data_IF_095282271985
#
_entry.id   IF_095282271985
#
_cell.length_a   1.000
_cell.length_b   1.000
_cell.length_c   1.000
_cell.angle_alpha   90.00
_cell.angle_beta   90.00
_cell.angle_gamma   90.00
#
_symmetry.space_group_name_H-M   'P 1'
#
loop_
_entity.id
_entity.type
_entity.pdbx_description
1 polymer ?
#
# COMPACT_ATOMS: atom_id res chain seq x y z
N UNK A 1 -28.15 24.04 31.32
CA UNK A 1 -28.83 24.78 30.16
C UNK A 1 -28.37 23.91 29.02
N UNK A 2 -29.77 23.51 28.20
CA UNK A 2 -29.73 22.48 26.93
C UNK A 2 -29.41 23.52 25.76
N UNK A 3 -28.47 23.39 25.02
CA UNK A 3 -28.36 23.63 23.59
C UNK A 3 -28.94 23.00 22.43
N UNK A 4 -30.06 22.92 22.71
CA UNK A 4 -30.37 21.95 21.39
C UNK A 4 -31.40 23.10 20.58
N UNK A 5 -30.85 24.07 19.93
CA UNK A 5 -31.37 24.86 18.67
C UNK A 5 -30.47 25.01 17.60
N UNK A 6 -30.80 24.28 16.71
CA UNK A 6 -31.82 24.70 15.36
C UNK A 6 -31.78 25.09 13.94
N UNK A 7 -31.46 23.68 13.32
CA UNK A 7 -31.68 24.02 11.62
C UNK A 7 -32.71 23.33 11.36
N UNK A 8 -33.80 24.24 10.78
CA UNK A 8 -34.82 23.76 10.10
C UNK A 8 -34.68 24.98 9.34
N UNK A 9 -35.10 25.20 7.88
CA UNK A 9 -35.26 25.98 6.92
C UNK A 9 -34.48 26.32 6.51
N UNK A 10 -34.07 26.21 5.01
CA UNK A 10 -34.54 27.23 4.10
C UNK A 10 -33.72 25.81 2.65
N UNK A 11 -34.76 26.03 2.47
CA UNK A 11 -34.78 25.21 0.73
C UNK A 11 -35.66 26.52 0.00
N UNK A 12 -34.91 27.86 -0.27
CA UNK A 12 -35.46 28.80 -1.47
C UNK A 12 -35.71 28.34 -2.92
N UNK A 13 -36.39 28.29 -3.71
CA UNK A 13 -36.81 27.89 -4.81
C UNK A 13 -35.80 28.65 -5.78
N UNK A 14 -34.73 27.72 -6.61
CA UNK A 14 -34.31 27.98 -7.54
C UNK A 14 -35.13 27.48 -8.50
N UNK A 15 -35.84 27.72 -9.72
CA UNK A 15 -36.27 27.34 -11.04
C UNK A 15 -35.22 27.67 -12.08
N UNK A 16 -34.83 26.88 -12.61
CA UNK A 16 -33.94 27.12 -14.01
C UNK A 16 -34.77 25.95 -15.06
N UNK A 17 -35.57 26.85 -15.97
CA UNK A 17 -36.19 26.58 -16.90
C UNK A 17 -34.38 26.07 -18.14
N UNK A 18 -34.36 25.33 -18.93
CA UNK A 18 -32.97 25.17 -19.62
C UNK A 18 -32.91 23.96 -20.25
N UNK A 19 -33.41 23.21 -21.55
CA UNK A 19 -33.54 22.13 -22.22
C UNK A 19 -31.78 21.61 -22.28
N UNK A 20 -31.40 20.14 -22.18
CA UNK A 20 -30.34 20.25 -22.59
C UNK A 20 -29.44 18.90 -22.09
N UNK A 21 -29.74 17.94 -22.61
CA UNK A 21 -29.55 16.38 -22.85
C UNK A 21 -27.71 16.23 -22.05
N UNK A 22 -28.01 15.88 -20.61
CA UNK A 22 -26.80 14.88 -20.27
C UNK A 22 -26.79 14.01 -19.49
N UNK A 23 -26.43 12.96 -19.24
CA UNK A 23 -26.33 11.41 -18.54
C UNK A 23 -25.70 11.95 -17.16
N UNK A 24 -26.78 12.03 -16.10
CA UNK A 24 -26.63 12.93 -14.90
C UNK A 24 -26.71 10.94 -14.39
N UNK A 25 -25.21 11.02 -13.71
CA UNK A 25 -25.04 10.42 -12.14
C UNK A 25 -25.28 11.21 -11.25
N UNK A 26 -25.92 10.58 -9.80
CA UNK A 26 -25.46 11.35 -9.15
C UNK A 26 -24.60 12.31 -8.42
N UNK A 27 -24.29 13.36 -8.71
CA UNK A 27 -22.52 13.60 -8.02
C UNK A 27 -23.00 13.96 -6.44
N UNK A 28 -22.42 12.87 -5.85
CA UNK A 28 -22.37 13.51 -4.40
C UNK A 28 -21.04 14.42 -3.93
N UNK A 29 -21.48 15.58 -3.48
CA UNK A 29 -20.83 16.77 -3.30
C UNK A 29 -20.66 16.69 -1.66
N UNK A 30 -19.59 15.84 -1.72
CA UNK A 30 -18.63 15.74 -0.36
C UNK A 30 -17.69 16.75 -0.50
N UNK A 31 -17.81 18.21 -0.38
CA UNK A 31 -17.25 19.05 -0.38
C UNK A 31 -16.34 19.62 1.30
N UNK A 32 -15.83 18.80 1.76
CA UNK A 32 -15.05 19.52 2.91
C UNK A 32 -13.10 18.47 2.80
N UNK A 33 -12.18 18.71 2.63
CA UNK A 33 -10.89 18.29 3.08
C UNK A 33 -10.80 17.40 4.59
N UNK A 34 -11.37 16.80 4.94
CA UNK A 34 -11.65 16.09 6.09
C UNK A 34 -10.34 15.25 6.07
N UNK A 35 -9.57 15.47 7.09
CA UNK A 35 -8.22 14.53 7.12
C UNK A 35 -8.04 13.37 6.64
N UNK A 36 -7.61 13.19 5.31
CA UNK A 36 -6.88 12.04 5.18
C UNK A 36 -7.46 10.80 5.46
N UNK A 37 -8.64 9.93 4.78
CA UNK A 37 -9.07 8.79 5.51
C UNK A 37 -7.97 7.72 5.64
N UNK A 38 -7.92 7.10 7.19
CA UNK A 38 -6.16 6.28 6.81
C UNK A 38 -6.42 5.50 5.69
N UNK A 39 -5.77 5.81 4.86
CA UNK A 39 -5.36 4.77 3.55
C UNK A 39 -5.65 3.22 3.57
N UNK A 40 -6.56 3.05 3.44
CA UNK A 40 -7.20 1.36 3.48
C UNK A 40 -5.82 0.43 3.47
N UNK A 41 -5.90 -0.80 3.82
CA UNK A 41 -4.60 -1.72 3.78
C UNK A 41 -4.70 -2.24 2.23
N UNK A 42 -5.81 -2.01 1.53
CA UNK A 42 -5.27 -2.70 -0.12
C UNK A 42 -5.35 -1.36 -1.02
N UNK A 43 -5.25 -0.23 -0.44
CA UNK A 43 -4.69 0.90 -0.74
C UNK A 43 -2.80 1.28 -0.59
N UNK A 44 -3.07 1.39 0.65
CA UNK A 44 -1.27 0.77 1.09
C UNK A 44 -0.41 0.14 0.95
N UNK A 45 -1.68 -1.47 0.13
CA UNK A 45 -0.65 -2.59 0.02
C UNK A 45 -0.40 -2.14 -1.89
N UNK A 46 -1.44 -1.63 -2.47
CA UNK A 46 -1.17 -1.48 -4.16
C UNK A 46 -0.07 0.00 -4.26
N UNK A 47 -0.12 0.49 -3.55
CA UNK A 47 0.66 1.83 -3.07
C UNK A 47 2.00 1.81 -2.99
N UNK A 48 2.74 0.19 -2.15
CA UNK A 48 3.56 -0.30 -2.59
C UNK A 48 4.44 -1.11 -3.35
N UNK A 49 2.86 -2.10 -3.89
CA UNK A 49 3.62 -2.64 -5.29
C UNK A 49 3.98 -2.00 -6.16
N UNK A 50 3.22 -0.67 -6.44
CA UNK A 50 3.45 0.26 -7.42
C UNK A 50 4.93 0.76 -7.85
N UNK A 51 5.24 1.05 -6.47
CA UNK A 51 6.97 1.46 -5.65
C UNK A 51 7.49 0.63 -6.08
N UNK A 52 7.55 -0.87 -5.43
CA UNK A 52 8.38 -1.81 -5.68
C UNK A 52 8.75 -2.18 -7.41
N UNK A 53 7.12 -2.07 -8.07
CA UNK A 53 7.34 -2.41 -9.85
C UNK A 53 8.09 -1.75 -9.94
N UNK A 54 8.27 0.38 -9.86
CA UNK A 54 8.70 0.89 -10.41
C UNK A 54 10.45 1.01 -10.27
N UNK A 55 10.55 0.47 -8.61
CA UNK A 55 11.89 -0.09 -8.53
C UNK A 55 13.05 -0.65 -9.11
N UNK A 56 11.77 -1.92 -9.19
CA UNK A 56 12.19 -3.04 -10.07
C UNK A 56 12.98 -2.74 -11.63
N UNK A 57 11.69 -1.91 -12.28
CA UNK A 57 12.18 -1.69 -13.32
C UNK A 57 13.17 -0.25 -13.45
N UNK A 58 13.32 0.07 -12.78
CA UNK A 58 14.83 1.34 -12.21
C UNK A 58 15.67 0.08 -12.73
N UNK A 59 15.75 -0.80 -11.55
CA UNK A 59 16.84 -1.53 -11.53
C UNK A 59 17.47 -2.19 -13.04
N UNK A 60 16.45 -3.20 -14.09
CA UNK A 60 16.58 -3.39 -15.00
C UNK A 60 17.19 -2.72 -16.02
N UNK A 61 16.40 -1.36 -15.96
CA UNK A 61 16.85 -0.33 -16.98
C UNK A 61 18.31 0.15 -16.45
N UNK A 62 18.83 0.43 -15.43
CA UNK A 62 20.26 0.57 -15.02
C UNK A 62 21.33 -0.96 -15.35
N UNK A 63 20.99 -1.76 -15.43
CA UNK A 63 21.66 -3.00 -15.78
C UNK A 63 21.42 -2.68 -17.64
N UNK A 64 20.56 -2.64 -18.08
CA UNK A 64 21.20 -2.21 -19.54
C UNK A 64 21.55 -0.96 -19.85
N UNK A 65 21.90 -0.26 -18.98
CA UNK A 65 22.64 1.38 -19.21
C UNK A 65 23.91 0.83 -19.66
N UNK A 66 23.99 -0.10 -18.44
CA UNK A 66 25.51 -0.66 -18.19
C UNK A 66 26.42 -1.41 -19.34
N UNK A 67 25.06 -2.75 -20.10
CA UNK A 67 25.78 -2.97 -21.03
C UNK A 67 25.67 -2.36 -21.94
N UNK A 68 25.09 -1.26 -22.68
CA UNK A 68 25.17 -0.02 -23.33
C UNK A 68 25.95 0.60 -22.89
N UNK A 69 26.56 1.60 -22.10
CA UNK A 69 27.92 2.02 -21.90
C UNK A 69 29.05 1.39 -22.27
N UNK A 70 29.10 0.15 -22.36
CA UNK A 70 30.25 -0.94 -22.14
C UNK A 70 30.56 -1.18 -24.21
N UNK A 71 29.00 -1.24 -24.68
CA UNK A 71 29.17 -1.41 -26.56
C UNK A 71 29.68 -0.02 -27.12
N UNK A 72 29.19 1.37 -26.24
CA UNK A 72 29.26 2.41 -26.80
C UNK A 72 30.89 2.82 -26.81
N UNK A 73 31.47 2.60 -25.59
CA UNK A 73 32.69 2.57 -25.41
C UNK A 73 33.68 1.69 -26.07
N UNK A 74 33.39 0.51 -26.25
CA UNK A 74 33.76 -0.65 -27.58
C UNK A 74 34.04 0.12 -28.59
N UNK A 75 32.85 0.76 -29.16
CA UNK A 75 32.73 0.98 -30.82
C UNK A 75 33.67 2.25 -30.95
N UNK A 76 33.75 3.13 -29.88
CA UNK A 76 34.73 4.30 -30.13
C UNK A 76 35.95 4.12 -29.66
N UNK A 77 36.41 3.04 -29.37
CA UNK A 77 37.59 2.51 -29.35
C UNK A 77 37.99 2.02 -30.75
N UNK A 78 37.29 1.33 -30.79
CA UNK A 78 37.30 0.39 -32.70
C UNK A 78 37.50 1.16 -33.20
N UNK A 79 36.54 2.54 -33.75
CA UNK A 79 37.03 3.40 -34.61
C UNK A 79 37.80 3.91 -34.72
N UNK A 80 38.38 4.60 -33.73
CA UNK A 80 39.39 5.56 -33.34
C UNK A 80 40.28 4.77 -34.14
N UNK A 81 40.48 3.20 -33.40
CA UNK A 81 41.82 2.55 -33.85
C UNK A 81 41.87 2.20 -35.15
N UNK A 82 40.45 2.45 -35.71
CA UNK A 82 40.81 1.99 -37.49
C UNK A 82 40.70 3.43 -38.33
N UNK A 83 40.62 4.59 -37.71
CA UNK A 83 40.97 6.15 -38.59
C UNK A 83 42.59 6.10 -38.10
N UNK A 84 43.02 5.65 -37.05
CA UNK A 84 44.07 5.97 -36.61
C UNK A 84 45.19 5.11 -37.87
N UNK A 85 44.84 4.18 -38.33
CA UNK A 85 45.38 2.93 -39.29
C UNK A 85 45.35 3.95 -40.79
N UNK A 86 44.00 4.12 -40.48
CA UNK A 86 43.83 4.71 -42.35
C UNK A 86 44.31 5.81 -42.35
N UNK A 87 44.45 6.88 -41.36
CA UNK A 87 45.44 8.23 -41.18
C UNK A 87 46.97 7.75 -41.14
N UNK A 88 47.20 6.84 -40.33
CA UNK A 88 48.92 6.32 -40.25
C UNK A 88 49.09 5.67 -41.82
N UNK A 89 48.61 4.81 -42.36
CA UNK A 89 48.76 4.42 -43.91
C UNK A 89 48.93 5.81 -44.97
N UNK A 90 48.19 6.62 -44.98
CA UNK A 90 48.39 8.08 -45.69
C UNK A 90 49.23 8.83 -45.48
N UNK A 91 50.12 8.80 -44.05
CA UNK A 91 50.77 9.89 -43.93
C UNK A 91 52.48 8.91 -44.41
N UNK A 92 52.47 7.35 -44.04
CA UNK A 92 53.92 6.88 -44.52
C UNK A 92 53.65 6.98 -45.86
N UNK A 93 52.48 6.83 -46.75
CA UNK A 93 52.51 6.88 -47.95
C UNK A 93 52.77 8.21 -48.38
N UNK A 94 52.67 9.17 -48.22
CA UNK A 94 52.97 10.77 -48.37
C UNK A 94 54.13 10.77 -47.95
N UNK A 95 54.94 10.44 -47.04
CA UNK A 95 56.31 10.61 -46.35
C UNK A 95 57.38 10.04 -47.45
N UNK A 96 56.77 8.42 -47.87
CA UNK A 96 57.71 8.03 -48.70
C UNK A 96 57.20 8.46 -49.91
N UNK A 97 56.29 9.29 -50.51
CA UNK A 97 56.50 9.69 -51.55
C UNK A 97 57.53 10.92 -51.88
N UNK A 98 57.72 11.79 -50.57
CA UNK A 98 57.98 12.79 -50.25
C UNK A 98 59.41 12.47 -50.23
N UNK A 99 60.35 11.46 -49.44
CA UNK A 99 61.73 10.88 -49.54
C UNK A 99 62.03 10.20 -51.24
N UNK A 100 61.11 9.91 -51.86
CA UNK A 100 61.90 9.44 -53.12
C UNK A 100 61.62 10.10 -53.88
N UNK A 101 60.92 11.91 -54.11
CA UNK A 101 61.35 12.98 -54.82
C UNK A 101 62.47 13.54 -54.20
N UNK A 102 62.70 13.84 -52.75
CA UNK A 102 64.12 14.30 -52.51
C UNK A 102 65.48 13.67 -52.80
N UNK A 103 65.26 12.13 -52.90
CA UNK A 103 66.22 11.80 -53.55
C UNK A 103 66.35 11.88 -54.81
N UNK A 104 65.52 11.76 -56.15
CA UNK A 104 65.54 12.21 -57.55
C UNK A 104 66.14 13.54 -57.32
N UNK A 105 65.78 14.34 -56.65
CA UNK A 105 66.25 16.08 -56.22
C UNK A 105 67.81 15.96 -55.96
N UNK A 106 68.47 15.24 -54.80
CA UNK A 106 69.83 14.81 -54.86
C UNK A 106 70.62 14.27 -55.73
N UNK A 107 69.62 13.52 -56.42
CA UNK A 107 70.72 12.41 -57.19
C UNK A 107 70.97 13.48 -58.81
N UNK A 108 69.96 14.20 -58.36
CA UNK A 108 69.90 15.06 -60.52
C UNK A 108 69.79 13.86 -61.47
N UNK A 109 68.85 13.47 -60.91
CA UNK A 109 67.78 12.28 -61.90
C UNK A 109 66.74 13.02 -62.80
N UNK A 110 67.42 13.42 -63.69
CA UNK A 110 66.45 14.47 -64.58
C UNK A 110 66.74 16.16 -64.35
N UNK A 111 64.89 16.76 -64.58
CA UNK A 111 64.83 18.34 -65.06
C UNK A 111 64.65 18.68 -63.73
N UNK A 112 65.59 19.52 -62.77
CA UNK A 112 66.14 20.07 -61.23
C UNK A 112 64.93 20.81 -61.26
N UNK A 113 64.19 21.75 -61.97
CA UNK A 113 63.52 22.66 -61.55
C UNK A 113 61.60 21.76 -61.83
N UNK A 114 61.50 20.58 -62.27
CA UNK A 114 60.21 20.26 -61.88
C UNK A 114 60.49 19.32 -61.03
N UNK A 115 61.22 19.09 -60.67
CA UNK A 115 61.49 17.44 -59.36
C UNK A 115 61.11 18.61 -58.41
N UNK A 116 61.93 19.76 -57.71
CA UNK A 116 61.48 20.60 -57.45
C UNK A 116 60.35 21.01 -56.69
N UNK A 117 58.99 21.32 -57.68
CA UNK A 117 58.20 21.70 -57.94
C UNK A 117 57.32 20.15 -57.17
N UNK A 118 57.52 19.35 -57.88
CA UNK A 118 56.70 18.01 -57.33
C UNK A 118 57.28 17.16 -55.97
N UNK A 119 59.30 17.52 -55.73
CA UNK A 119 59.14 17.58 -54.26
C UNK A 119 58.12 18.45 -53.29
N UNK A 120 58.13 19.96 -53.26
CA UNK A 120 57.21 20.76 -53.20
C UNK A 120 55.64 20.54 -52.60
N UNK A 121 55.17 20.12 -53.74
CA UNK A 121 53.39 19.79 -53.79
C UNK A 121 53.73 18.14 -52.66
N UNK A 122 54.61 17.24 -52.73
CA UNK A 122 54.62 16.26 -52.09
C UNK A 122 55.03 16.02 -50.75
N UNK A 123 55.55 17.38 -50.84
CA UNK A 123 56.03 17.59 -48.66
C UNK A 123 54.81 18.29 -48.55
N UNK A 124 53.92 18.88 -49.40
CA UNK A 124 52.65 19.64 -48.31
C UNK A 124 51.46 18.37 -48.50
N UNK A 125 51.71 17.62 -49.41
CA UNK A 125 50.89 16.40 -48.99
C UNK A 125 51.12 15.54 -47.60
N UNK A 126 52.43 15.35 -47.39
CA UNK A 126 53.22 14.75 -46.29
C UNK A 126 52.43 15.38 -45.02
N UNK A 127 52.74 16.73 -45.04
CA UNK A 127 52.39 17.26 -43.83
C UNK A 127 51.16 17.82 -44.02
N UNK A 128 50.32 17.61 -44.49
CA UNK A 128 48.85 17.20 -44.27
C UNK A 128 48.32 16.38 -43.91
N UNK A 129 48.61 15.16 -44.34
CA UNK A 129 48.70 13.86 -43.85
C UNK A 129 49.35 14.15 -42.45
N UNK A 130 50.00 14.29 -41.56
CA UNK A 130 50.38 14.38 -40.77
C UNK A 130 49.55 14.90 -39.69
N UNK A 131 49.38 16.13 -40.43
CA UNK A 131 48.30 17.37 -39.37
C UNK A 131 46.80 15.92 -39.59
N UNK A 132 46.40 15.24 -40.36
CA UNK A 132 45.03 14.68 -40.42
C UNK A 132 45.47 13.65 -39.27
N UNK A 133 46.42 13.02 -39.28
CA UNK A 133 46.87 11.63 -38.07
C UNK A 133 46.88 12.30 -37.35
N UNK A 134 47.82 13.27 -36.74
CA UNK A 134 47.61 13.87 -35.55
C UNK A 134 46.44 13.98 -34.65
N UNK A 135 45.42 14.83 -35.72
CA UNK A 135 44.08 14.80 -34.98
C UNK A 135 43.28 14.01 -35.04
N UNK A 136 43.78 12.60 -35.55
CA UNK A 136 42.34 11.38 -35.32
C UNK A 136 43.47 10.91 -33.55
N UNK A 137 44.71 11.06 -33.70
CA UNK A 137 45.09 10.35 -32.28
C UNK A 137 44.69 11.57 -31.50
N UNK A 138 44.68 12.51 -31.23
CA UNK A 138 44.02 13.67 -30.60
C UNK A 138 42.81 13.20 -29.97
N UNK A 139 41.88 12.46 -30.60
CA UNK A 139 40.42 11.71 -30.34
C UNK A 139 40.02 10.98 -28.95
N UNK A 140 39.74 11.72 -28.08
CA UNK A 140 39.67 11.33 -26.72
C UNK A 140 38.65 9.95 -26.54
N UNK A 141 39.10 8.59 -26.32
CA UNK A 141 38.61 7.40 -26.00
C UNK A 141 38.86 7.10 -24.48
N UNK A 142 37.73 6.32 -24.25
CA UNK A 142 37.82 5.71 -22.78
C UNK A 142 39.51 4.95 -22.24
N UNK A 143 40.03 5.05 -21.80
CA UNK A 143 41.14 4.39 -20.89
C UNK A 143 40.80 3.13 -20.96
N UNK A 144 42.43 2.25 -20.88
CA UNK A 144 42.21 0.70 -20.50
C UNK A 144 41.74 0.76 -19.33
N UNK A 145 41.78 1.15 -18.51
CA UNK A 145 41.19 1.38 -17.07
C UNK A 145 39.53 1.52 -16.84
N UNK A 146 39.23 2.48 -17.73
CA UNK A 146 37.48 2.37 -17.69
C UNK A 146 36.91 1.62 -18.49
N UNK A 147 37.50 1.06 -19.63
CA UNK A 147 36.85 0.13 -20.51
C UNK A 147 36.49 -1.48 -19.54
N UNK A 148 37.87 -1.45 -18.68
CA UNK A 148 37.99 -2.54 -17.72
C UNK A 148 36.35 -2.75 -16.47
N UNK A 149 36.49 -1.26 -16.06
CA UNK A 149 35.67 -1.20 -15.23
C UNK A 149 34.21 -1.37 -16.04
N UNK A 150 33.60 -0.68 -16.97
CA UNK A 150 32.42 -0.66 -17.88
C UNK A 150 32.27 -1.89 -17.92
N UNK A 151 33.07 -2.59 -18.67
CA UNK A 151 33.31 -4.69 -19.01
C UNK A 151 32.55 -5.07 -17.71
N UNK A 152 33.47 -4.19 -16.51
CA UNK A 152 32.63 -5.67 -15.40
C UNK A 152 31.72 -5.18 -14.94
N UNK A 153 30.90 -4.14 -15.32
CA UNK A 153 30.08 -3.42 -14.91
C UNK A 153 28.68 -4.05 -15.75
N UNK A 154 29.09 -4.04 -16.87
CA UNK A 154 28.43 -4.98 -17.94
C UNK A 154 28.06 -6.42 -17.99
N UNK A 155 29.06 -6.89 -17.59
CA UNK A 155 29.12 -8.43 -17.22
C UNK A 155 28.37 -8.60 -16.24
N UNK A 156 28.46 -7.97 -15.00
CA UNK A 156 27.86 -8.26 -13.66
C UNK A 156 25.90 -7.69 -14.37
N UNK A 157 25.90 -6.93 -15.21
CA UNK A 157 24.79 -6.43 -15.47
C UNK A 157 23.92 -7.30 -16.21
N UNK A 158 24.31 -8.15 -17.12
CA UNK A 158 24.30 -9.23 -18.01
C UNK A 158 23.74 -10.24 -17.05
N UNK A 159 24.52 -10.56 -16.25
CA UNK A 159 24.51 -12.13 -14.92
C UNK A 159 23.15 -11.76 -14.29
N UNK A 160 22.67 -10.52 -13.43
CA UNK A 160 21.61 -10.39 -13.37
C UNK A 160 20.46 -10.10 -14.46
N UNK A 161 20.62 -9.71 -15.27
CA UNK A 161 19.76 -9.34 -16.15
C UNK A 161 18.10 -10.34 -15.97
N UNK A 162 18.38 -11.28 -16.40
CA UNK A 162 17.34 -12.27 -16.39
C UNK A 162 16.48 -12.59 -15.01
N UNK A 163 17.41 -12.45 -13.69
CA UNK A 163 17.14 -12.79 -12.56
C UNK A 163 15.63 -10.93 -12.24
N UNK A 164 16.58 -9.88 -12.62
CA UNK A 164 15.60 -8.38 -12.63
C UNK A 164 14.87 -8.61 -13.33
N UNK A 165 14.58 -9.17 -14.21
CA UNK A 165 13.32 -9.31 -15.11
C UNK A 165 12.12 -10.29 -14.90
N UNK A 166 12.80 -11.47 -13.95
CA UNK A 166 11.58 -11.63 -13.28
C UNK A 166 11.03 -11.35 -12.42
N UNK A 167 11.96 -10.44 -11.43
CA UNK A 167 11.50 -9.70 -10.69
C UNK A 167 10.65 -8.67 -10.96
N UNK A 168 11.02 -7.72 -12.36
CA UNK A 168 9.89 -6.84 -12.42
C UNK A 168 8.74 -7.26 -13.21
N UNK A 169 8.65 -8.75 -13.66
CA UNK A 169 7.14 -9.46 -13.96
C UNK A 169 6.45 -9.82 -12.73
N UNK A 170 7.30 -10.35 -11.66
CA UNK A 170 7.08 -10.61 -10.70
C UNK A 170 6.17 -9.48 -9.71
N UNK A 171 7.11 -8.37 -9.63
CA UNK A 171 5.96 -6.82 -9.18
C UNK A 171 4.96 -6.41 -9.56
N UNK A 172 5.40 -6.53 -11.06
CA UNK A 172 3.80 -6.36 -11.93
C UNK A 172 2.80 -7.09 -11.84
N UNK A 173 2.73 -8.27 -11.41
CA UNK A 173 1.40 -9.38 -10.61
C UNK A 173 1.48 -8.96 -9.71
N UNK A 174 2.21 -8.38 -8.58
CA UNK A 174 1.60 -8.07 -7.35
C UNK A 174 1.03 -6.82 -7.12
N UNK A 175 1.57 -6.05 -8.18
CA UNK A 175 0.65 -4.94 -8.71
C UNK A 175 -1.06 -5.23 -8.93
N UNK A 176 -0.94 -6.04 -9.83
CA UNK A 176 -2.50 -6.66 -10.61
C UNK A 176 -3.20 -7.27 -9.35
N UNK A 177 -2.63 -7.90 -8.64
CA UNK A 177 -3.52 -8.27 -7.66
C UNK A 177 -3.62 -7.32 -6.39
N UNK A 178 -3.09 -6.82 -5.82
CA UNK A 178 -3.35 -5.66 -4.65
C UNK A 178 -4.45 -4.91 -5.87
N UNK A 179 -4.03 -4.39 -6.75
CA UNK A 179 -5.18 -3.47 -7.68
C UNK A 179 -6.88 -4.34 -7.57
N UNK A 180 -6.90 -5.69 -7.83
CA UNK A 180 -7.72 -6.10 -7.96
C UNK A 180 -8.19 -6.67 -6.66
N UNK A 181 -7.50 -6.54 -5.29
CA UNK A 181 -8.03 -6.24 -3.50
C UNK A 181 -8.44 -4.77 -3.63
N UNK A 182 -8.24 -4.19 -3.99
CA UNK A 182 -8.55 -2.93 -3.63
C UNK A 182 -9.65 -2.10 -4.34
N UNK A 183 -9.86 -2.45 -5.57
CA UNK A 183 -11.19 -2.79 -6.55
C UNK A 183 -12.21 -3.34 -6.14
N UNK A 184 -11.93 -4.81 -5.48
CA UNK A 184 -12.93 -5.29 -4.73
C UNK A 184 -13.94 -4.61 -3.31
N UNK A 185 -12.61 -4.15 -2.49
CA UNK A 185 -12.85 -3.68 -1.53
C UNK A 185 -14.27 -2.17 -1.69
N UNK A 186 -13.53 -1.33 -3.02
CA UNK A 186 -14.19 0.17 -3.01
C UNK A 186 -15.60 -0.58 -3.90
N UNK A 187 -15.70 -1.35 -4.27
CA UNK A 187 -17.08 -1.98 -4.72
C UNK A 187 -17.96 -2.28 -3.90
N UNK A 188 -17.33 -3.04 -2.21
CA UNK A 188 -18.31 -3.26 -1.49
C UNK A 188 -18.32 -2.11 -0.71
N UNK A 189 -17.89 -1.38 -0.38
CA UNK A 189 -18.08 0.52 0.29
C UNK A 189 -19.03 1.01 -0.46
N UNK A 190 -18.69 0.88 -1.76
CA UNK A 190 -19.97 1.76 -2.94
C UNK A 190 -21.59 1.09 -2.81
N UNK A 191 -21.40 -0.58 -2.54
CA UNK A 191 -22.50 -1.29 -2.45
C UNK A 191 -22.99 -0.85 -0.98
N UNK A 192 -22.47 -0.78 -0.01
CA UNK A 192 -23.02 -0.20 1.20
C UNK A 192 -23.39 0.92 1.30
N UNK A 193 -23.17 2.03 0.81
CA UNK A 193 -23.35 3.23 0.64
C UNK A 193 -24.76 3.70 -0.38
N UNK A 194 -24.91 2.49 -1.42
CA UNK A 194 -25.95 2.44 -2.52
C UNK A 194 -27.37 2.46 -1.64
N UNK A 195 -26.87 1.08 -0.32
CA UNK A 195 -28.15 0.74 0.62
C UNK A 195 -27.95 1.66 1.56
N UNK A 196 -27.36 2.41 1.88
CA UNK A 196 -27.64 3.66 2.79
C UNK A 196 -28.73 4.38 2.29
N UNK A 197 -27.91 4.91 1.23
CA UNK A 197 -28.77 6.33 0.03
C UNK A 197 -30.21 5.63 -0.22
N UNK A 198 -30.40 4.13 -0.44
CA UNK A 198 -31.71 3.90 -0.65
C UNK A 198 -32.50 3.77 0.63
N UNK A 199 -32.08 3.35 2.06
CA UNK A 199 -32.80 3.71 3.03
C UNK A 199 -33.36 4.81 3.49
N UNK A 200 -32.46 6.11 3.05
CA UNK A 200 -32.52 7.55 3.25
C UNK A 200 -33.74 7.79 2.31
N UNK A 201 -33.86 7.63 1.15
CA UNK A 201 -34.75 7.68 -0.19
C UNK A 201 -36.09 7.48 0.32
N UNK A 202 -36.28 5.83 1.30
CA UNK A 202 -37.48 5.53 1.19
C UNK A 202 -38.09 6.59 2.64
N UNK A 203 -37.13 6.89 3.89
CA UNK A 203 -37.65 7.88 4.61
C UNK A 203 -38.05 8.75 4.13
N UNK A 204 -37.78 9.19 3.09
CA UNK A 204 -37.86 10.57 2.83
C UNK A 204 -39.37 10.64 1.99
N UNK A 205 -39.68 9.63 1.46
CA UNK A 205 -40.92 9.08 0.44
C UNK A 205 -41.96 9.18 1.93
N UNK A 206 -42.12 8.29 3.01
CA UNK A 206 -42.52 7.88 3.72
C UNK A 206 -43.15 9.44 4.58
N UNK A 207 -41.63 10.09 4.87
CA UNK A 207 -42.30 11.66 4.88
C UNK A 207 -43.18 12.48 4.20
N UNK A 208 -42.72 12.28 3.24
CA UNK A 208 -44.24 13.19 2.29
C UNK A 208 -45.11 12.37 2.10
N UNK A 209 -45.57 11.39 2.10
CA UNK A 209 -46.67 10.31 2.29
C UNK A 209 -47.47 11.05 2.94
N UNK A 210 -46.89 10.93 4.33
CA UNK A 210 -47.33 11.25 5.61
C UNK A 210 -48.10 13.14 5.62
N UNK A 211 -47.19 13.79 5.42
CA UNK A 211 -47.61 14.92 5.34
C UNK A 211 -48.75 14.96 3.78
N UNK A 212 -48.82 14.40 3.21
CA UNK A 212 -49.95 14.52 1.59
C UNK A 212 -51.13 13.62 2.71
N UNK A 213 -50.91 12.84 3.23
CA UNK A 213 -52.42 12.13 4.06
C UNK A 213 -52.39 13.42 5.01
N UNK A 214 -51.75 14.06 5.78
CA UNK A 214 -52.04 14.87 6.58
C UNK A 214 -52.81 15.62 6.01
N UNK A 215 -52.09 16.87 4.91
CA UNK A 215 -52.93 17.85 3.88
C UNK A 215 -54.10 17.18 3.06
N UNK A 216 -54.32 16.29 3.21
CA UNK A 216 -55.70 15.78 2.17
C UNK A 216 -56.52 16.05 2.55
N UNK A 217 -57.97 16.16 2.10
CA UNK A 217 -59.16 16.67 2.16
C UNK A 217 -60.21 15.27 2.98
N UNK A 218 -59.14 13.86 3.07
CA UNK A 218 -60.01 12.68 3.15
C UNK A 218 -60.46 12.90 5.12
N UNK A 219 -61.28 12.10 4.93
CA UNK A 219 -62.00 12.06 6.52
C UNK A 219 -61.17 11.49 7.39
N UNK A 220 -61.01 11.66 8.71
CA UNK A 220 -59.96 11.58 9.67
C UNK A 220 -59.84 10.46 10.07
N UNK A 221 -61.00 9.67 10.37
CA UNK A 221 -61.08 7.99 10.16
C UNK A 221 -60.12 7.13 9.17
N UNK A 222 -60.46 7.88 8.19
CA UNK A 222 -59.59 7.04 6.90
C UNK A 222 -57.79 7.75 6.98
N UNK A 223 -57.99 9.25 7.53
CA UNK A 223 -56.13 9.78 7.53
C UNK A 223 -55.58 8.51 8.93
N UNK A 224 -56.11 8.59 9.66
CA UNK A 224 -55.29 7.83 10.64
C UNK A 224 -55.15 6.55 10.47
N UNK A 225 -55.90 5.18 9.80
CA UNK A 225 -55.68 4.14 8.92
C UNK A 225 -54.93 4.19 8.34
N UNK A 226 -54.59 5.37 7.18
CA UNK A 226 -53.49 4.84 6.65
C UNK A 226 -52.04 5.39 7.61
N UNK A 227 -52.32 7.22 8.12
CA UNK A 227 -51.33 7.39 9.06
C UNK A 227 -50.67 6.67 9.77
N UNK A 228 -51.10 5.72 10.61
CA UNK A 228 -50.68 4.93 12.43
C UNK A 228 -49.59 3.70 11.05
N UNK A 229 -49.97 3.48 10.22
CA UNK A 229 -48.86 2.15 9.89
C UNK A 229 -47.85 2.73 8.89
N UNK A 230 -47.85 3.55 8.30
CA UNK A 230 -46.89 4.32 7.39
C UNK A 230 -45.81 5.19 8.57
N UNK A 231 -46.26 5.51 9.76
CA UNK A 231 -45.87 6.54 10.91
C UNK A 231 -44.80 5.06 11.30
N UNK A 232 -45.35 3.89 11.94
CA UNK A 232 -44.65 2.62 12.33
C UNK A 232 -43.73 2.71 11.37
N UNK A 233 -43.68 2.10 9.92
CA UNK A 233 -42.89 2.12 9.09
C UNK A 233 -41.41 2.83 9.02
N UNK A 234 -42.00 4.16 9.24
CA UNK A 234 -41.08 5.30 8.80
C UNK A 234 -40.45 5.40 10.52
N UNK A 235 -41.05 5.30 11.76
CA UNK A 235 -39.94 4.75 13.19
C UNK A 235 -39.15 3.83 12.82
N UNK A 236 -39.33 2.83 12.30
CA UNK A 236 -38.48 1.80 12.41
C UNK A 236 -37.23 1.85 11.25
N UNK A 237 -37.48 2.50 10.35
CA UNK A 237 -36.03 2.70 9.44
C UNK A 237 -35.45 4.07 9.51
N UNK A 238 -36.45 5.56 10.39
CA UNK A 238 -35.23 6.21 10.82
C UNK A 238 -34.56 5.51 12.21
N UNK A 239 -34.77 4.85 12.82
CA UNK A 239 -34.11 3.85 14.10
C UNK A 239 -33.03 3.42 13.19
N UNK A 240 -33.25 2.67 11.87
CA UNK A 240 -32.07 1.73 11.39
C UNK A 240 -31.12 2.84 10.94
N UNK A 241 -31.45 3.80 10.63
CA UNK A 241 -30.87 4.90 9.25
C UNK A 241 -29.84 5.76 10.50
N UNK A 242 -30.31 6.03 12.04
CA UNK A 242 -29.75 6.09 12.88
C UNK A 242 -28.25 5.68 13.39
N UNK A 243 -28.78 4.56 13.77
CA UNK A 243 -28.00 3.93 13.85
C UNK A 243 -27.09 3.32 12.53
N UNK A 244 -26.92 3.48 11.40
CA UNK A 244 -25.73 3.57 10.31
C UNK A 244 -25.24 4.60 10.61
N UNK A 245 -25.72 5.68 10.71
CA UNK A 245 -25.14 7.28 10.85
C UNK A 245 -23.74 7.16 11.93
N UNK A 246 -24.48 6.49 13.44
CA UNK A 246 -23.32 6.47 14.83
C UNK A 246 -22.36 6.12 14.47
N UNK A 247 -22.76 4.54 13.41
CA UNK A 247 -21.91 3.54 13.17
C UNK A 247 -20.55 4.22 12.19
N UNK A 248 -21.40 4.94 11.30
CA UNK A 248 -20.06 5.35 10.22
C UNK A 248 -19.59 6.44 10.63
N UNK A 249 -20.25 7.73 11.37
CA UNK A 249 -19.23 8.40 12.22
C UNK A 249 -18.45 7.47 13.15
N UNK A 250 -18.66 6.84 14.07
CA UNK A 250 -17.24 6.03 14.70
C UNK A 250 -16.19 5.42 13.92
N UNK A 251 -16.43 5.01 12.45
CA UNK A 251 -15.52 4.91 11.33
C UNK A 251 -14.91 5.58 11.36
N UNK A 252 -15.46 6.88 11.07
CA UNK A 252 -14.68 8.42 10.51
C UNK A 252 -13.89 8.85 11.63
N UNK A 253 -13.74 8.30 12.87
CA UNK A 253 -13.39 8.91 14.47
C UNK A 253 -12.04 8.05 14.31
N UNK A 254 -12.48 6.46 14.12
CA UNK A 254 -11.41 5.49 14.45
C UNK A 254 -10.29 5.55 13.25
N UNK A 255 -10.87 6.08 12.15
CA UNK A 255 -9.89 5.88 10.76
C UNK A 255 -8.68 7.27 11.14
N UNK A 256 -9.73 8.78 12.10
CA UNK A 256 -8.83 9.28 11.83
C UNK A 256 -7.81 9.56 13.58
N UNK A 257 -7.87 8.43 14.43
CA UNK A 257 -7.14 8.06 15.43
C UNK A 257 -6.24 7.48 14.77
N UNK A 258 -6.04 5.99 13.77
CA UNK A 258 -5.49 5.67 13.36
C UNK A 258 -4.64 6.06 12.43
N UNK A 259 -5.01 7.00 11.75
CA UNK A 259 -3.64 7.80 10.80
C UNK A 259 -2.86 9.04 11.60
N UNK A 260 -3.51 9.59 13.15
CA UNK A 260 -2.53 10.11 13.49
C UNK A 260 -1.64 8.88 14.03
N UNK A 261 -2.03 7.81 14.93
CA UNK A 261 -1.18 6.87 15.38
C UNK A 261 -0.26 6.01 14.64
N UNK A 262 -0.23 5.96 13.56
CA UNK A 262 0.55 5.58 12.00
C UNK A 262 1.43 6.62 11.81
N UNK A 263 1.36 7.90 12.07
CA UNK A 263 2.34 9.23 11.85
C UNK A 263 3.06 9.02 13.06
N UNK A 264 2.53 8.79 14.16
CA UNK A 264 3.29 8.77 15.58
C UNK A 264 4.19 7.65 15.58
N UNK A 265 3.66 6.31 14.85
CA UNK A 265 4.53 5.20 14.67
C UNK A 265 6.01 5.54 14.19
N UNK A 266 5.43 5.78 12.64
CA UNK A 266 6.77 6.48 11.77
C UNK A 266 7.43 7.15 12.31
N UNK A 267 7.35 8.51 13.10
CA UNK A 267 8.34 9.28 13.64
C UNK A 267 8.92 8.57 14.48
N UNK A 268 8.71 8.13 15.71
CA UNK A 268 9.14 7.46 16.32
C UNK A 268 10.20 6.32 16.04
N UNK A 269 9.95 5.64 14.76
CA UNK A 269 10.96 4.78 14.11
C UNK A 269 12.18 5.65 13.64
N UNK A 270 11.51 6.66 13.06
CA UNK A 270 12.91 7.66 12.78
C UNK A 270 13.76 8.55 13.40
N UNK A 271 13.02 8.45 14.48
CA UNK A 271 13.47 9.75 15.94
C UNK A 271 15.18 8.75 16.81
N UNK A 272 15.63 7.98 15.97
CA UNK A 272 16.74 6.88 16.59
C UNK A 272 16.82 7.35 18.20
N UNK A 273 16.25 7.70 19.49
CA UNK A 273 16.59 7.87 20.36
C UNK A 273 16.20 6.74 21.59
N UNK A 274 16.93 6.53 22.91
CA UNK A 274 16.49 5.42 23.68
C UNK A 274 15.42 5.26 24.08
N UNK A 275 14.62 6.45 23.96
CA UNK A 275 13.38 6.23 24.80
C UNK A 275 12.24 5.95 23.98
N UNK A 276 12.49 5.91 22.50
CA UNK A 276 11.27 5.75 21.37
C UNK A 276 10.61 4.29 21.75
N UNK A 277 11.93 3.35 22.12
CA UNK A 277 11.44 1.75 22.01
C UNK A 277 10.26 1.59 22.89
N UNK A 278 10.31 1.86 23.83
CA UNK A 278 9.06 1.59 25.09
C UNK A 278 7.73 2.59 24.25
N UNK A 279 7.85 4.11 23.76
CA UNK A 279 6.58 4.95 23.38
C UNK A 279 5.94 4.23 22.29
N UNK A 280 7.31 3.47 21.27
CA UNK A 280 6.80 2.93 19.95
C UNK A 280 6.02 1.71 19.97
N UNK A 281 6.20 0.69 20.87
CA UNK A 281 6.06 -0.44 21.47
C UNK A 281 4.18 -0.05 21.91
N UNK A 282 4.29 0.88 22.69
CA UNK A 282 2.90 1.78 23.46
C UNK A 282 2.35 1.80 21.63
N UNK A 283 2.57 2.96 21.42
CA UNK A 283 1.74 3.36 20.02
C UNK A 283 1.32 2.10 18.49
N UNK A 284 2.24 1.16 19.05
CA UNK A 284 2.16 -0.07 17.94
C UNK A 284 1.19 -0.97 18.43
N UNK A 285 1.17 -0.76 20.18
CA UNK A 285 0.08 -1.64 20.47
C UNK A 285 -1.32 -1.11 20.31
N UNK A 286 -1.09 0.25 20.45
CA UNK A 286 -2.47 0.81 20.68
C UNK A 286 -2.91 1.24 19.08
N UNK A 287 -2.18 1.11 17.80
CA UNK A 287 -2.44 1.42 16.74
C UNK A 287 -3.55 -0.51 16.14
N UNK A 288 -2.35 -1.41 16.70
CA UNK A 288 -3.36 -2.64 16.61
C UNK A 288 -4.85 -3.05 17.40
N UNK A 289 -5.17 -2.17 18.36
CA UNK A 289 -6.44 -2.33 18.88
C UNK A 289 -7.30 -1.31 17.91
N UNK A 290 -6.75 -0.38 18.15
CA UNK A 290 -7.97 0.62 17.00
C UNK A 290 -7.98 0.46 15.91
N UNK A 291 -7.50 -0.80 15.11
CA UNK A 291 -7.33 -1.38 13.80
C UNK A 291 -8.45 -2.26 14.06
N UNK A 292 -8.56 -3.17 15.17
CA UNK A 292 -9.52 -4.28 15.78
C UNK A 292 -10.79 -3.71 15.50
N UNK A 293 -11.35 -2.41 16.40
CA UNK A 293 -12.14 -1.85 16.72
C UNK A 293 -12.56 -1.23 15.53
N UNK A 294 -12.02 -0.92 14.80
CA UNK A 294 -12.64 -0.59 13.16
C UNK A 294 -13.26 -1.39 12.51
N UNK A 295 -12.08 -2.75 12.50
CA UNK A 295 -12.97 -3.66 11.74
C UNK A 295 -14.10 -4.20 12.22
N UNK A 296 -14.24 -4.34 13.49
CA UNK A 296 -15.37 -4.87 14.49
C UNK A 296 -16.46 -3.75 13.88
N UNK A 297 -15.91 -2.69 14.20
CA UNK A 297 -17.59 -1.28 13.87
C UNK A 297 -17.69 -1.52 12.45
N UNK A 298 -17.07 -1.84 11.17
CA UNK A 298 -17.20 -1.68 9.71
C UNK A 298 -17.90 -3.47 9.66
N UNK A 299 -17.64 -4.32 10.06
CA UNK A 299 -18.71 -5.56 10.36
C UNK A 299 -19.94 -4.71 11.05
N UNK A 300 -19.96 -4.38 11.81
CA UNK A 300 -21.06 -4.13 12.37
C UNK A 300 -22.44 -2.99 11.35
N UNK A 301 -21.76 -2.23 10.96
CA UNK A 301 -22.39 -1.54 9.86
C UNK A 301 -22.72 -2.01 8.73
N UNK A 302 -22.16 -3.42 8.72
CA UNK A 302 -22.34 -4.24 7.11
C UNK A 302 -23.00 -5.04 7.75
N UNK A 303 -23.66 -5.67 9.10
CA UNK A 303 -25.08 -6.62 9.49
C UNK A 303 -25.56 -5.22 9.90
N UNK A 304 -26.19 -3.99 10.29
CA UNK A 304 -27.03 -3.35 10.16
C UNK A 304 -27.56 -3.08 8.75
N UNK A 305 -26.59 -2.93 7.94
CA UNK A 305 -27.26 -2.49 6.89
C UNK A 305 -28.21 -3.82 6.04
N UNK A 306 -27.90 -4.94 6.53
CA UNK A 306 -28.41 -6.32 5.63
C UNK A 306 -29.62 -6.57 7.01
N UNK A 307 -29.63 -6.17 7.64
CA UNK A 307 -30.38 -6.62 9.00
C UNK A 307 -31.65 -6.56 8.72
N UNK A 308 -32.70 -7.36 8.66
CA UNK A 308 -34.22 -7.06 8.10
C UNK A 308 -34.49 -6.52 9.00
N UNK A 309 -35.83 -5.25 8.18
CA UNK A 309 -36.41 -4.07 9.29
C UNK A 309 -37.22 -5.21 10.01
N UNK A 310 -37.29 -5.43 11.42
CA UNK A 310 -38.20 -6.14 12.36
C UNK A 310 -39.08 -5.18 12.40
N UNK A 311 -40.81 -5.19 12.55
CA UNK A 311 -40.99 -4.31 12.79
C UNK A 311 -41.05 -4.37 14.34
N UNK A 312 -41.19 -3.18 15.32
CA UNK A 312 -40.83 -2.79 16.08
C UNK A 312 -41.76 -4.17 17.45
N UNK A 313 -40.63 -4.51 18.17
CA UNK A 313 -41.94 -5.63 19.20
C UNK A 313 -42.37 -4.47 19.97
N UNK A 314 -43.94 -4.66 19.89
CA UNK A 314 -44.63 -3.98 20.74
C UNK A 314 -43.98 -3.97 22.54
N UNK A 315 -43.67 -2.54 22.99
CA UNK A 315 -43.16 -2.47 24.26
C UNK A 315 -44.38 -3.47 24.98
N UNK A 316 -42.68 -3.99 25.77
CA UNK A 316 -43.29 -5.35 26.92
C UNK A 316 -44.12 -4.38 27.80
N UNK A 317 -45.65 -4.79 28.18
CA UNK A 317 -46.38 -4.59 28.91
C UNK A 317 -45.95 -4.91 30.35
N UNK A 318 -45.58 -4.78 31.94
CA UNK A 318 -44.94 -4.92 32.82
C UNK A 318 -45.59 -6.38 33.31
N UNK A 319 -44.40 -7.01 33.18
CA UNK A 319 -44.98 -8.69 33.93
C UNK A 319 -45.65 -8.85 34.62
N UNK A 320 -46.38 -10.23 34.66
CA UNK A 320 -47.42 -10.42 35.19
C UNK A 320 -47.13 -10.70 36.58
N UNK A 321 -47.32 -10.81 37.85
CA UNK A 321 -46.83 -11.22 39.42
C UNK A 321 -47.17 -12.77 39.27
N UNK A 322 -45.51 -13.40 40.27
CA UNK A 322 -45.03 -14.36 40.27
C UNK A 322 -46.29 -15.65 41.06
N UNK A 323 -46.72 -16.59 40.36
CA UNK A 323 -47.54 -17.28 41.06
C UNK A 323 -46.95 -18.41 42.09
N UNK A 324 -47.81 -18.97 43.05
CA UNK A 324 -46.99 -19.80 43.69
C UNK A 324 -46.67 -21.56 43.64
N UNK A 325 -45.03 -21.89 43.78
CA UNK A 325 -44.61 -22.87 43.43
C UNK A 325 -45.44 -24.10 44.00
N UNK A 326 -46.05 -24.83 43.28
CA UNK A 326 -46.53 -26.56 44.09
C UNK A 326 -45.21 -27.14 44.30
N UNK A 327 -45.25 -27.82 45.27
CA UNK A 327 -44.24 -29.08 46.23
C UNK A 327 -44.03 -30.18 45.22
N UNK A 328 -42.90 -31.07 46.02
CA UNK A 328 -42.30 -31.95 45.05
C UNK A 328 -43.08 -33.27 44.88
N UNK A 329 -42.98 -34.31 43.90
CA UNK A 329 -42.52 -36.28 44.20
C UNK A 329 -43.47 -36.47 42.92
N UNK A 330 -43.30 -37.67 42.97
CA UNK A 330 -42.25 -38.49 42.72
C UNK A 330 -41.34 -38.66 41.19
N UNK A 331 -40.05 -39.70 41.13
CA UNK A 331 -39.67 -39.79 40.00
C UNK A 331 -40.06 -40.87 39.31
N UNK A 332 -39.91 -41.46 38.22
CA UNK A 332 -39.73 -42.70 37.12
C UNK A 332 -39.95 -42.30 35.83
N UNK A 333 -39.15 -43.36 34.84
CA UNK A 333 -37.66 -43.88 34.71
C UNK A 333 -37.17 -42.60 33.11
N UNK A 334 -35.61 -42.21 32.95
CA UNK A 334 -35.42 -42.01 32.11
C UNK A 334 -35.88 -42.68 30.10
N UNK A 335 -36.42 -41.94 29.24
CA UNK A 335 -35.92 -42.42 28.06
C UNK A 335 -34.99 -42.13 27.46
N UNK A 336 -34.36 -43.24 26.56
CA UNK A 336 -33.33 -43.52 25.74
C UNK A 336 -32.67 -42.83 24.63
N UNK A 337 -31.54 -42.07 24.75
CA UNK A 337 -31.07 -40.93 23.92
C UNK A 337 -31.09 -41.37 22.56
N UNK A 338 -32.02 -40.71 21.90
CA UNK A 338 -31.66 -40.83 20.35
C UNK A 338 -29.95 -41.14 19.94
N UNK A 339 -30.03 -41.84 18.52
CA UNK A 339 -28.67 -41.85 18.10
C UNK A 339 -28.27 -40.59 17.81
N UNK A 340 -26.94 -39.96 17.85
CA UNK A 340 -26.19 -39.15 17.39
C UNK A 340 -26.10 -39.44 15.69
N UNK A 341 -26.08 -38.17 14.98
CA UNK A 341 -25.63 -38.32 13.42
C UNK A 341 -23.97 -38.90 13.51
N UNK A 342 -23.65 -40.31 13.07
CA UNK A 342 -22.36 -40.89 12.60
C UNK A 342 -21.84 -39.36 12.14
N UNK A 343 -20.61 -39.23 12.12
CA UNK A 343 -19.59 -38.42 11.88
C UNK A 343 -19.25 -39.59 10.77
N UNK A 344 -18.64 -38.47 9.07
CA UNK A 344 -18.19 -39.70 7.93
C UNK A 344 -16.84 -39.92 8.42
N UNK A 345 -16.17 -41.19 8.15
CA UNK A 345 -14.84 -41.74 8.43
C UNK A 345 -13.82 -40.38 8.29
N UNK A 346 -14.00 -39.70 7.47
CA UNK A 346 -13.16 -37.96 7.20
C UNK A 346 -12.90 -37.10 8.51
N UNK A 347 -14.48 -36.95 9.11
CA UNK A 347 -14.60 -36.35 10.09
C UNK A 347 -13.40 -36.74 11.49
N UNK A 348 -13.74 -38.20 11.50
CA UNK A 348 -12.72 -38.86 12.70
C UNK A 348 -11.36 -38.94 12.54
N UNK A 349 -11.16 -39.29 11.43
CA UNK A 349 -9.79 -39.46 10.44
C UNK A 349 -8.84 -37.66 11.12
N UNK A 350 -9.64 -36.99 10.89
CA UNK A 350 -9.08 -35.21 10.60
C UNK A 350 -9.34 -35.20 12.14
N UNK A 351 -10.23 -35.31 13.30
CA UNK A 351 -9.76 -35.62 14.87
C UNK A 351 -8.88 -35.97 14.87
N UNK A 352 -8.32 -37.18 14.86
CA UNK A 352 -7.74 -38.09 15.45
C UNK A 352 -6.12 -38.02 15.19
N UNK A 353 -5.99 -37.23 13.46
CA UNK A 353 -4.37 -36.51 12.75
C UNK A 353 -4.55 -35.20 14.00
N UNK A 354 -5.38 -34.53 14.10
CA UNK A 354 -5.25 -32.95 14.96
C UNK A 354 -4.90 -33.79 16.38
N UNK A 355 -5.50 -35.11 17.12
CA UNK A 355 -5.05 -35.13 18.39
C UNK A 355 -4.31 -36.20 18.62
N UNK A 356 -3.36 -36.80 17.91
CA UNK A 356 -1.63 -37.26 17.28
C UNK A 356 -0.80 -36.24 17.37
N UNK A 357 -1.36 -34.97 17.09
CA UNK A 357 -0.23 -33.35 16.43
C UNK A 357 0.11 -33.16 17.88
N UNK A 358 -1.33 -33.04 18.80
CA UNK A 358 -1.30 -32.13 20.08
C UNK A 358 -0.81 -32.90 21.37
N UNK A 359 -0.63 -34.68 21.56
CA UNK A 359 -0.01 -35.42 22.24
C UNK A 359 1.73 -35.43 21.75
N UNK A 360 1.64 -35.64 20.30
CA UNK A 360 3.63 -35.21 19.97
C UNK A 360 3.50 -33.79 20.40
N UNK A 361 3.22 -32.96 20.08
CA UNK A 361 3.68 -31.66 20.99
C UNK A 361 3.88 -31.72 22.20
N UNK A 362 2.93 -32.21 22.98
CA UNK A 362 3.11 -32.35 24.39
C UNK A 362 4.38 -33.41 24.78
N UNK A 363 4.69 -34.55 24.64
CA UNK A 363 5.60 -35.62 24.50
C UNK A 363 6.75 -34.43 24.13
N UNK A 364 6.73 -34.06 23.15
CA UNK A 364 8.01 -32.99 22.79
C UNK A 364 8.35 -31.80 24.18
N UNK A 365 7.22 -31.06 24.67
CA UNK A 365 7.39 -30.31 25.58
C UNK A 365 8.06 -30.76 26.64
N UNK A 366 7.63 -32.42 27.01
CA UNK A 366 7.86 -32.62 28.26
C UNK A 366 8.97 -33.44 28.45
N UNK A 367 9.90 -33.26 27.50
CA UNK A 367 11.31 -34.27 27.39
C UNK A 367 12.43 -32.99 27.48
N UNK A 368 12.08 -32.23 27.73
CA UNK A 368 13.22 -30.73 28.06
C UNK A 368 13.55 -30.83 29.83
N UNK A 369 14.85 -31.57 29.93
CA UNK A 369 15.61 -31.76 31.49
C UNK A 369 14.97 -30.38 32.19
N UNK A 370 14.39 -30.99 33.35
CA UNK A 370 14.17 -29.15 34.08
C UNK A 370 15.45 -28.41 34.13
N UNK A 371 15.09 -27.21 34.04
CA UNK A 371 16.11 -25.93 34.52
C UNK A 371 17.20 -25.91 35.70
N UNK A 372 18.10 -26.33 35.38
CA UNK A 372 18.88 -26.20 36.87
C UNK A 372 18.85 -24.82 37.78
N UNK A 373 18.51 -25.11 38.99
CA UNK A 373 18.65 -24.40 39.66
C UNK A 373 19.15 -23.15 40.26
N UNK A 374 19.16 -21.78 40.35
CA UNK A 374 20.28 -20.79 40.43
C UNK A 374 20.74 -20.74 41.93
N UNK A 375 21.68 -20.65 42.46
CA UNK A 375 22.02 -20.13 43.91
C UNK A 375 21.26 -19.21 44.68
N UNK A 376 20.64 -19.46 45.89
CA UNK A 376 20.21 -18.07 46.51
C UNK A 376 20.75 -17.03 46.80
N UNK A 377 20.84 -15.85 46.51
CA UNK A 377 21.59 -14.55 47.18
C UNK A 377 21.57 -14.26 48.40
N UNK A 378 22.74 -13.90 48.69
CA UNK A 378 23.04 -14.00 50.34
C UNK A 378 22.41 -12.78 50.64
N UNK A 379 22.13 -12.60 52.57
CA UNK A 379 21.54 -11.66 52.71
C UNK A 379 21.89 -9.73 52.74
N UNK A 380 21.33 -9.16 52.54
CA UNK A 380 21.65 -7.50 52.77
C UNK A 380 21.90 -6.96 54.40
N UNK A 381 23.08 -6.02 54.76
CA UNK A 381 23.36 -5.84 55.75
C UNK A 381 22.39 -4.80 56.19
N UNK A 382 21.57 -4.59 57.63
CA UNK A 382 20.95 -3.74 58.57
C UNK A 382 21.74 -2.62 58.24
N UNK A 383 21.06 -1.08 58.10
CA UNK A 383 20.88 0.06 58.33
C UNK A 383 21.28 0.49 59.56
N UNK A 384 23.04 0.89 59.75
CA UNK A 384 23.33 1.46 61.07
C UNK A 384 22.34 3.25 61.19
N UNK A 385 22.37 3.04 62.54
CA UNK A 385 21.33 4.48 62.74
C UNK A 385 23.00 5.67 63.02
N UNK A 386 22.73 7.08 62.84
CA UNK A 386 23.44 7.96 62.98
C UNK A 386 22.82 8.26 64.13
N UNK A 387 24.73 8.24 65.11
CA UNK A 387 24.77 8.74 66.31
C UNK A 387 24.32 10.62 66.58
N UNK A 388 23.95 10.71 67.95
CA UNK A 388 23.79 12.21 67.92
C UNK A 388 25.04 12.98 68.06
N UNK A 389 24.81 13.94 67.74
CA UNK A 389 26.29 15.04 67.62
C UNK A 389 26.11 15.74 69.14
N UNK A 390 27.06 16.17 69.32
CA UNK A 390 27.64 16.57 71.10
C UNK A 390 27.01 17.81 70.92
N UNK A 391 26.70 18.65 72.61
CA UNK A 391 26.41 19.58 72.93
C UNK A 391 27.44 20.23 73.73
N UNK A 392 27.92 21.32 73.53
CA UNK A 392 28.13 22.03 74.07
C UNK A 392 29.05 23.50 73.43
N UNK A 393 28.67 24.72 74.30
CA UNK A 393 28.65 25.35 75.19
C UNK A 393 27.58 26.70 75.36
#
# INVERSE_FOLDING_TARGET
>A
MNKKKMILTSLASVAILGAGLVTAQPTLVRAEEAPVASQSKAEKDYDTAKRDAENAKKALEEAKRAQKKYEDDQKKTEEKAKEEKQASEAEQKANLQYQLKLREYIQKTGDRSKIQKEMEEAEKKHKNAKAEFDKVRGKVIPSAEELKETRRKAEEAKAKEAELTKKVEEAEKKVTEAKQKLDAERAKEVALQAKIAELENQVHRLETELKEIDESDSEDYVKEGLRVPLQSELDVKQAKLLKLEELSDKIDELDAEIAKLEKDVEDFKNSGGGYSALYLEAAEKDLVAKKAELEKTEADLKKAVNEPEKPAEEPENPAPAPKPAPAPQPEKPAPAPAPKPEKSADQQAEEDYARRSEEEYNRLTQQQPPKAEKPAPAPVPKPEQPAPAPKSR
#
